data_IF_636351221719
#
_entry.id   IF_636351221719
#
_cell.length_a   1.000
_cell.length_b   1.000
_cell.length_c   1.000
_cell.angle_alpha   90.00
_cell.angle_beta   90.00
_cell.angle_gamma   90.00
#
_symmetry.space_group_name_H-M   'P 1'
#
loop_
_entity.id
_entity.type
_entity.pdbx_description
1 polymer ?
#
# COMPACT_ATOMS: atom_id res chain seq x y z
N UNK A 1 10.06 -0.97 4.99
CA UNK A 1 9.06 0.22 3.52
C UNK A 1 7.85 -0.26 4.04
N UNK A 2 6.75 0.10 3.98
CA UNK A 2 5.21 -0.15 4.06
C UNK A 2 4.99 0.59 2.09
N UNK A 3 4.31 -0.47 1.45
CA UNK A 3 3.69 0.21 -0.16
C UNK A 3 2.10 -0.03 0.42
N UNK A 4 0.91 0.15 0.15
CA UNK A 4 -0.48 0.49 0.18
C UNK A 4 -0.87 0.71 -1.27
N UNK A 5 -1.37 -0.06 -1.73
CA UNK A 5 -1.94 0.33 -3.35
C UNK A 5 -3.45 -0.56 -3.65
N UNK A 6 -4.30 0.35 -4.39
CA UNK A 6 -5.59 0.50 -4.62
C UNK A 6 -5.31 -0.66 -5.63
N UNK A 7 -6.38 -1.51 -5.93
CA UNK A 7 -6.47 -2.81 -7.14
C UNK A 7 -7.17 -2.42 -8.28
N UNK A 8 -8.05 -1.21 -8.06
CA UNK A 8 -8.43 -0.58 -8.84
C UNK A 8 -7.95 1.02 -9.76
N UNK A 9 -6.23 0.96 -9.68
CA UNK A 9 -5.92 2.07 -9.79
C UNK A 9 -6.01 2.23 -11.47
N UNK A 10 -6.57 2.84 -11.91
CA UNK A 10 -6.59 2.92 -13.49
C UNK A 10 -5.02 4.31 -13.75
N UNK A 11 -4.67 4.69 -13.26
CA UNK A 11 -3.33 5.00 -13.81
C UNK A 11 -2.04 3.92 -13.71
N UNK A 12 -1.47 3.39 -12.56
CA UNK A 12 -0.77 2.51 -12.22
C UNK A 12 -1.31 1.11 -12.20
N UNK A 13 -1.06 0.17 -12.58
CA UNK A 13 -1.17 -0.81 -12.39
C UNK A 13 -1.05 -2.07 -11.30
N UNK A 14 -1.84 -2.46 -10.09
CA UNK A 14 -1.35 -2.98 -9.13
C UNK A 14 -0.08 -3.67 -8.80
N UNK A 15 -0.01 -4.24 -9.76
CA UNK A 15 1.52 -5.29 -10.21
C UNK A 15 2.64 -4.60 -10.03
N UNK A 16 3.06 -2.93 -10.01
CA UNK A 16 3.48 -2.03 -9.76
C UNK A 16 3.84 -2.08 -8.13
N UNK A 17 3.09 -2.61 -7.41
CA UNK A 17 2.96 -2.75 -6.14
C UNK A 17 3.80 -3.94 -5.63
N UNK A 18 4.28 -4.99 -6.39
CA UNK A 18 5.00 -6.17 -5.97
C UNK A 18 6.10 -6.01 -6.01
N UNK A 19 6.36 -5.46 -7.43
CA UNK A 19 7.54 -4.69 -8.38
C UNK A 19 8.20 -3.58 -7.03
N UNK A 20 7.97 -3.14 -6.68
CA UNK A 20 8.25 -2.28 -5.18
C UNK A 20 9.30 -3.36 -4.39
N UNK A 21 9.27 -4.92 -4.14
CA UNK A 21 10.06 -5.05 -3.71
C UNK A 21 11.67 -5.55 -4.37
N UNK A 22 11.42 -5.19 -5.79
CA UNK A 22 12.93 -4.90 -6.51
C UNK A 22 13.84 -4.02 -5.72
N UNK A 23 13.38 -2.98 -5.41
CA UNK A 23 14.01 -1.91 -4.67
C UNK A 23 14.23 -1.63 -3.60
N UNK A 24 13.21 -1.95 -2.76
CA UNK A 24 12.79 -2.51 -1.34
C UNK A 24 12.63 -3.72 -1.03
N UNK A 25 13.64 -5.01 -0.94
CA UNK A 25 13.55 -6.44 -0.69
C UNK A 25 12.77 -6.44 0.93
N UNK A 26 12.37 -6.10 1.55
CA UNK A 26 11.70 -6.10 2.44
C UNK A 26 10.13 -5.49 2.56
N UNK A 27 10.21 -4.80 1.63
CA UNK A 27 8.60 -4.41 1.27
C UNK A 27 7.54 -5.19 1.52
N UNK A 28 6.73 -4.73 2.77
CA UNK A 28 5.35 -5.04 3.18
C UNK A 28 4.51 -4.39 2.22
N UNK A 29 3.58 -5.35 1.01
CA UNK A 29 2.83 -4.65 0.16
C UNK A 29 1.57 -5.08 0.47
N UNK A 30 0.58 -4.12 0.68
CA UNK A 30 -1.08 -4.50 0.76
C UNK A 30 -1.50 -3.88 -0.82
N UNK A 31 -2.17 -4.19 -1.07
CA UNK A 31 -3.16 -4.25 -2.30
C UNK A 31 -4.47 -3.87 -1.57
N UNK A 32 -5.52 -2.93 -1.25
CA UNK A 32 -6.80 -3.09 -1.13
C UNK A 32 -7.67 -3.15 -2.19
N UNK A 33 -8.57 -4.35 -2.18
CA UNK A 33 -9.25 -4.69 -3.37
C UNK A 33 -10.29 -3.49 -3.80
N UNK A 34 -11.30 -2.66 -2.81
CA UNK A 34 -12.07 -1.58 -3.31
C UNK A 34 -11.79 -0.36 -3.19
N UNK A 35 -10.29 0.13 -3.49
CA UNK A 35 -9.72 1.39 -3.16
C UNK A 35 -8.97 1.49 -5.43
N UNK A 36 -8.88 2.92 -5.40
CA UNK A 36 -8.67 3.11 -6.87
C UNK A 36 -7.08 4.07 -6.52
N UNK A 37 -6.58 5.11 -7.32
CA UNK A 37 -5.49 5.19 -7.44
C UNK A 37 -5.06 6.23 -5.77
N UNK A 38 -6.17 6.62 -4.90
CA UNK A 38 -6.12 7.01 -3.75
C UNK A 38 -6.55 6.66 -2.59
N UNK A 39 -5.72 5.35 -1.85
CA UNK A 39 -6.29 4.14 -1.04
C UNK A 39 -6.63 5.03 0.62
N UNK A 40 -6.00 5.91 0.65
CA UNK A 40 -5.80 6.93 1.74
C UNK A 40 -7.10 7.76 1.70
N UNK A 41 -8.05 8.16 0.47
CA UNK A 41 -9.17 8.84 0.34
C UNK A 41 -10.45 7.60 -0.01
N UNK A 42 -10.18 6.62 -0.34
CA UNK A 42 -11.34 5.87 -0.35
C UNK A 42 -11.24 4.85 0.68
N UNK A 43 -10.13 4.68 1.15
CA UNK A 43 -10.02 3.83 3.13
C UNK A 43 -9.49 4.12 3.74
N UNK A 44 -9.50 5.11 4.30
CA UNK A 44 -9.00 5.91 5.83
C UNK A 44 -8.65 4.94 6.60
N UNK A 45 -9.61 4.35 6.97
CA UNK A 45 -8.84 3.56 8.26
C UNK A 45 -8.59 2.22 7.66
N UNK A 46 -8.23 1.94 7.05
CA UNK A 46 -7.47 0.86 6.40
C UNK A 46 -5.89 1.10 6.30
N UNK A 47 -6.19 1.92 5.44
CA UNK A 47 -4.70 3.07 5.47
C UNK A 47 -4.19 3.43 6.82
N UNK A 48 -4.83 4.27 7.76
CA UNK A 48 -4.27 4.47 8.79
C UNK A 48 -3.87 3.40 9.84
N UNK A 49 -4.38 1.97 9.85
CA UNK A 49 -4.35 1.01 10.71
C UNK A 49 -2.81 0.46 9.58
N UNK A 50 -2.74 0.13 8.98
CA UNK A 50 -1.38 -0.60 8.31
C UNK A 50 -0.19 0.39 8.60
N UNK A 51 -0.46 2.17 8.18
CA UNK A 51 0.69 3.60 8.50
C UNK A 51 0.89 3.27 9.69
N UNK A 52 0.00 3.31 10.97
CA UNK A 52 0.40 3.17 12.22
C UNK A 52 1.11 2.00 12.98
N UNK A 53 0.52 0.56 12.43
CA UNK A 53 1.19 -0.69 12.68
C UNK A 53 2.49 -0.73 12.07
N UNK A 54 2.85 -0.10 11.24
CA UNK A 54 3.97 -0.07 10.58
C UNK A 54 5.29 0.47 11.32
N UNK A 55 4.84 2.12 11.43
CA UNK A 55 5.20 2.67 12.09
C UNK A 55 6.13 2.39 13.96
N UNK A 56 4.79 1.98 13.93
CA UNK A 56 4.90 1.16 15.85
C UNK A 56 5.91 -0.20 15.50
N UNK A 57 6.41 -0.59 14.28
CA UNK A 57 7.77 -1.54 13.87
C UNK A 57 8.94 -0.85 14.12
N UNK A 58 9.07 0.47 13.85
CA UNK A 58 10.28 0.92 13.90
C UNK A 58 11.02 1.67 14.96
N UNK A 59 12.14 1.32 15.27
CA UNK A 59 12.77 1.63 16.45
C UNK A 59 13.53 3.04 15.99
#
# INVERSE_FOLDING_TARGET
CLVVWGAGDPYIPASFADRQRSAFPGARVHILPASGHWPFIDDPPAVTELLTGFLATVE
#
